data_IF_882290561861
#
_entry.id   IF_882290561861
#
_cell.length_a   1.000
_cell.length_b   1.000
_cell.length_c   1.000
_cell.angle_alpha   90.00
_cell.angle_beta   90.00
_cell.angle_gamma   90.00
#
_symmetry.space_group_name_H-M   'P 1'
#
loop_
_entity.id
_entity.type
_entity.pdbx_description
1 polymer ?
#
# COMPACT_ATOMS: atom_id res chain seq x y z
N UNK A 1 -75.92 -52.47 -20.44
CA UNK A 1 -75.99 -51.59 -19.04
C UNK A 1 -74.44 -51.95 -18.78
N UNK A 2 -73.76 -52.73 -19.14
CA UNK A 2 -72.20 -52.92 -18.33
C UNK A 2 -70.94 -51.50 -19.55
N UNK A 3 -71.31 -51.93 -20.64
CA UNK A 3 -70.54 -51.27 -22.18
C UNK A 3 -70.84 -49.96 -22.04
N UNK A 4 -71.98 -48.98 -21.16
CA UNK A 4 -72.46 -47.84 -21.40
C UNK A 4 -72.01 -47.08 -19.80
N UNK A 5 -71.42 -47.60 -19.13
CA UNK A 5 -70.94 -47.57 -17.77
C UNK A 5 -69.62 -47.07 -17.72
N UNK A 6 -68.57 -47.93 -18.82
CA UNK A 6 -67.56 -48.36 -19.30
C UNK A 6 -67.48 -46.99 -20.15
N UNK A 7 -68.18 -46.75 -20.80
CA UNK A 7 -67.98 -45.79 -21.95
C UNK A 7 -68.16 -44.42 -21.63
N UNK A 8 -69.17 -44.29 -20.12
CA UNK A 8 -69.05 -43.17 -19.18
C UNK A 8 -68.01 -42.71 -18.05
N UNK A 9 -67.48 -43.58 -17.47
CA UNK A 9 -66.41 -43.61 -16.70
C UNK A 9 -64.82 -42.83 -17.59
N UNK A 10 -64.88 -43.53 -19.03
CA UNK A 10 -63.64 -43.67 -19.61
C UNK A 10 -64.03 -42.04 -20.43
N UNK A 11 -65.31 -41.23 -20.51
CA UNK A 11 -65.58 -40.28 -20.51
C UNK A 11 -64.77 -38.68 -19.72
N UNK A 12 -65.11 -39.43 -18.32
CA UNK A 12 -65.04 -38.40 -17.58
C UNK A 12 -63.43 -38.34 -17.01
N UNK A 13 -62.77 -39.49 -17.39
CA UNK A 13 -61.02 -39.55 -17.22
C UNK A 13 -60.56 -38.84 -18.21
N UNK A 14 -61.25 -38.99 -19.58
CA UNK A 14 -60.61 -38.01 -20.89
C UNK A 14 -61.10 -36.42 -20.48
N UNK A 15 -62.06 -36.61 -20.05
CA UNK A 15 -62.79 -34.84 -19.69
C UNK A 15 -61.66 -34.24 -18.33
N UNK A 16 -61.15 -34.98 -17.32
CA UNK A 16 -60.12 -34.90 -15.94
C UNK A 16 -58.62 -34.43 -17.06
N UNK A 17 -58.47 -35.72 -18.02
CA UNK A 17 -57.26 -35.11 -18.72
C UNK A 17 -56.31 -34.01 -19.33
N UNK A 18 -57.90 -33.90 -20.15
CA UNK A 18 -57.99 -32.38 -21.13
C UNK A 18 -57.51 -30.97 -19.95
N UNK A 19 -58.48 -31.45 -18.71
CA UNK A 19 -58.47 -30.02 -18.08
C UNK A 19 -57.14 -29.82 -17.51
N UNK A 20 -56.24 -31.26 -16.84
CA UNK A 20 -55.30 -31.10 -16.45
C UNK A 20 -54.15 -30.50 -17.81
N UNK A 21 -54.50 -30.96 -19.24
CA UNK A 21 -53.37 -30.52 -20.41
C UNK A 21 -53.60 -29.04 -20.43
N UNK A 22 -55.29 -28.45 -20.35
CA UNK A 22 -55.10 -27.10 -20.64
C UNK A 22 -54.14 -26.20 -19.52
N UNK A 23 -54.45 -26.89 -17.89
CA UNK A 23 -53.90 -26.29 -17.03
C UNK A 23 -52.77 -26.32 -17.56
N UNK A 24 -51.95 -27.17 -17.64
CA UNK A 24 -50.51 -27.54 -17.66
C UNK A 24 -49.53 -26.82 -19.23
N UNK A 25 -50.44 -26.38 -20.24
CA UNK A 25 -50.15 -25.66 -21.48
C UNK A 25 -50.20 -24.21 -20.72
N UNK A 26 -51.08 -23.33 -20.07
CA UNK A 26 -51.44 -22.64 -19.40
C UNK A 26 -50.10 -21.87 -18.12
N UNK A 27 -49.55 -23.06 -18.06
CA UNK A 27 -48.44 -22.98 -17.00
C UNK A 27 -47.14 -22.65 -18.36
N UNK A 28 -47.33 -23.28 -18.92
CA UNK A 28 -45.83 -23.56 -19.44
C UNK A 28 -45.67 -22.33 -20.75
N UNK A 29 -47.00 -21.86 -21.21
CA UNK A 29 -46.91 -20.31 -21.57
C UNK A 29 -46.37 -19.38 -20.77
N UNK A 30 -46.95 -19.47 -19.59
CA UNK A 30 -46.63 -18.37 -18.27
C UNK A 30 -44.94 -18.27 -18.03
N UNK A 31 -44.56 -19.76 -17.60
CA UNK A 31 -43.05 -20.09 -17.85
C UNK A 31 -42.21 -19.27 -19.25
N UNK A 32 -43.03 -19.57 -20.14
CA UNK A 32 -42.49 -19.04 -21.57
C UNK A 32 -41.98 -17.93 -21.47
N UNK A 33 -42.96 -16.86 -21.22
CA UNK A 33 -42.80 -15.49 -20.56
C UNK A 33 -41.87 -15.26 -20.06
N UNK A 34 -41.71 -15.34 -18.75
CA UNK A 34 -40.84 -15.35 -17.92
C UNK A 34 -39.43 -15.03 -18.24
N UNK A 35 -39.41 -16.53 -19.10
CA UNK A 35 -38.02 -17.14 -19.45
C UNK A 35 -37.54 -15.68 -20.88
N UNK A 36 -38.35 -15.45 -21.11
CA UNK A 36 -38.23 -14.27 -22.38
C UNK A 36 -37.92 -12.91 -21.86
N UNK A 37 -38.72 -12.55 -20.89
CA UNK A 37 -38.54 -11.63 -19.93
C UNK A 37 -36.89 -11.64 -18.99
N UNK A 38 -36.59 -12.22 -18.56
CA UNK A 38 -35.50 -13.09 -17.95
C UNK A 38 -34.20 -13.05 -19.30
N UNK A 39 -34.62 -13.09 -20.13
CA UNK A 39 -33.35 -13.44 -21.22
C UNK A 39 -32.84 -11.99 -21.85
N UNK A 40 -33.92 -10.98 -21.97
CA UNK A 40 -33.94 -9.80 -22.29
C UNK A 40 -33.00 -8.98 -20.74
N UNK A 41 -33.73 -9.04 -19.62
CA UNK A 41 -32.60 -8.75 -18.89
C UNK A 41 -30.91 -9.39 -18.85
N UNK A 42 -31.05 -10.40 -19.07
CA UNK A 42 -29.88 -10.92 -19.13
C UNK A 42 -28.63 -10.06 -20.13
N UNK A 43 -29.33 -10.10 -21.48
CA UNK A 43 -28.68 -9.29 -22.06
C UNK A 43 -28.40 -8.31 -22.06
N UNK A 44 -28.95 -6.74 -21.01
CA UNK A 44 -28.80 -5.44 -20.89
C UNK A 44 -27.90 -5.93 -19.83
N UNK A 45 -27.61 -6.47 -19.11
CA UNK A 45 -26.67 -6.72 -17.78
C UNK A 45 -25.28 -7.74 -18.54
N UNK A 46 -25.40 -7.99 -19.58
CA UNK A 46 -24.46 -8.31 -20.13
C UNK A 46 -23.30 -7.21 -21.32
N UNK A 47 -24.28 -6.24 -22.27
CA UNK A 47 -24.01 -5.33 -22.71
C UNK A 47 -23.45 -4.21 -21.21
N UNK A 48 -24.26 -4.15 -20.45
CA UNK A 48 -23.38 -3.15 -19.01
C UNK A 48 -21.90 -3.17 -18.67
N UNK A 49 -22.26 -5.36 -18.58
CA UNK A 49 -20.80 -5.44 -17.58
C UNK A 49 -19.78 -5.28 -18.74
N UNK A 50 -19.80 -5.32 -20.56
CA UNK A 50 -19.01 -5.51 -21.47
C UNK A 50 -18.74 -4.33 -21.50
N UNK A 51 -19.54 -3.02 -21.21
CA UNK A 51 -18.98 -1.30 -21.16
C UNK A 51 -18.22 -0.92 -20.36
N UNK A 52 -18.66 -1.63 -19.05
CA UNK A 52 -17.88 -1.34 -17.83
C UNK A 52 -16.10 -1.76 -17.70
N UNK A 53 -16.32 -3.14 -18.42
CA UNK A 53 -15.10 -3.92 -18.77
C UNK A 53 -13.94 -3.00 -19.75
N UNK A 54 -14.38 -2.48 -20.48
CA UNK A 54 -13.84 -1.45 -21.99
C UNK A 54 -14.11 -0.48 -21.12
N UNK A 55 -14.44 0.09 -19.95
CA UNK A 55 -13.88 1.57 -19.04
C UNK A 55 -12.73 1.03 -18.56
N UNK A 56 -13.25 -0.01 -17.91
CA UNK A 56 -11.80 0.01 -16.84
C UNK A 56 -10.40 -0.38 -17.41
N UNK A 57 -10.38 -0.86 -18.86
CA UNK A 57 -9.20 -1.38 -19.28
C UNK A 57 -8.79 0.22 -20.40
N UNK A 58 -9.23 0.87 -20.39
CA UNK A 58 -9.48 2.24 -20.59
C UNK A 58 -8.81 2.99 -19.67
N UNK A 59 -9.31 3.01 -18.14
CA UNK A 59 -8.38 3.69 -17.12
C UNK A 59 -6.79 2.65 -16.71
N UNK A 60 -6.87 1.19 -17.07
CA UNK A 60 -5.55 0.72 -16.69
C UNK A 60 -4.76 0.88 -17.77
N UNK A 61 -5.12 1.28 -19.01
CA UNK A 61 -4.36 1.76 -19.60
C UNK A 61 -3.45 3.28 -19.67
N UNK A 62 -4.38 4.10 -19.20
CA UNK A 62 -3.91 5.47 -19.11
C UNK A 62 -2.81 5.56 -17.35
N UNK A 63 -3.35 4.53 -16.59
CA UNK A 63 -2.43 4.15 -15.01
C UNK A 63 -1.21 3.51 -16.10
N UNK A 64 -0.82 2.75 -16.80
CA UNK A 64 0.12 2.31 -17.22
C UNK A 64 0.99 3.43 -17.60
N UNK A 65 0.53 4.28 -18.85
CA UNK A 65 0.95 5.65 -19.43
C UNK A 65 1.90 6.22 -18.39
N UNK A 66 1.15 6.37 -17.06
CA UNK A 66 1.06 7.76 -16.00
C UNK A 66 2.67 7.06 -14.90
N UNK A 67 2.47 5.70 -15.05
CA UNK A 67 3.53 5.01 -14.61
C UNK A 67 5.31 5.43 -15.23
N UNK A 68 4.75 5.13 -16.34
CA UNK A 68 5.98 4.91 -17.56
C UNK A 68 6.26 6.29 -17.92
N UNK A 69 5.40 7.87 -17.63
CA UNK A 69 6.04 9.37 -17.82
C UNK A 69 6.77 9.48 -16.25
N UNK A 70 5.97 9.24 -14.62
CA UNK A 70 6.85 9.13 -13.15
C UNK A 70 7.89 8.32 -13.33
N UNK A 71 8.05 7.09 -14.18
CA UNK A 71 9.31 6.70 -14.24
C UNK A 71 10.27 7.07 -14.62
N UNK A 72 9.95 7.71 -15.64
CA UNK A 72 10.88 8.06 -16.74
C UNK A 72 11.59 9.98 -15.92
N UNK A 73 10.80 10.53 -15.11
CA UNK A 73 11.01 11.93 -14.28
C UNK A 73 11.86 11.48 -13.49
N UNK A 74 11.59 10.06 -12.50
CA UNK A 74 12.23 10.01 -11.57
C UNK A 74 13.72 9.43 -11.53
N UNK A 75 13.92 8.73 -12.96
CA UNK A 75 15.30 8.46 -13.53
C UNK A 75 16.36 9.86 -14.00
N UNK A 76 15.50 10.79 -14.51
CA UNK A 76 15.77 12.35 -14.39
C UNK A 76 16.46 12.76 -13.58
N UNK A 77 15.71 12.73 -12.06
CA UNK A 77 16.08 12.85 -11.22
C UNK A 77 17.56 12.49 -10.22
N UNK A 78 17.05 11.08 -10.82
CA UNK A 78 18.11 10.58 -10.32
C UNK A 78 19.97 10.79 -10.78
N UNK A 79 19.32 10.79 -12.04
CA UNK A 79 21.08 11.03 -13.23
C UNK A 79 21.14 12.38 -12.35
N UNK A 80 19.99 13.73 -12.31
CA UNK A 80 20.98 14.87 -11.97
C UNK A 80 21.70 14.87 -10.49
N UNK A 81 20.74 14.12 -9.55
CA UNK A 81 21.16 13.88 -8.63
C UNK A 81 22.70 12.87 -8.23
N UNK A 82 23.02 12.06 -9.06
CA UNK A 82 24.61 11.36 -9.33
C UNK A 82 25.44 12.62 -10.20
N UNK A 83 24.69 13.86 -10.71
CA UNK A 83 25.94 14.79 -11.29
C UNK A 83 26.10 15.46 -10.01
N UNK A 84 25.13 15.90 -9.49
CA UNK A 84 25.61 16.41 -7.76
C UNK A 84 26.66 15.83 -7.29
N UNK A 85 26.42 14.81 -6.64
CA UNK A 85 27.32 14.16 -5.97
C UNK A 85 28.61 13.91 -6.48
N UNK A 86 28.50 14.00 -7.50
CA UNK A 86 30.41 13.89 -8.15
C UNK A 86 30.88 15.18 -8.21
N UNK A 87 29.76 15.98 -8.68
CA UNK A 87 30.72 17.34 -8.62
C UNK A 87 31.15 18.29 -7.11
N UNK A 88 30.03 17.67 -5.85
CA UNK A 88 30.24 17.87 -4.70
C UNK A 88 31.86 17.36 -3.98
N UNK A 89 31.75 16.29 -4.77
CA UNK A 89 32.90 15.09 -4.75
C UNK A 89 34.32 15.68 -5.16
N UNK A 90 34.41 16.29 -6.77
CA UNK A 90 35.24 16.70 -6.97
C UNK A 90 35.71 18.19 -5.99
N UNK A 91 34.93 19.46 -5.47
CA UNK A 91 35.12 20.34 -5.22
C UNK A 91 35.38 19.53 -3.33
N UNK A 92 35.18 18.73 -3.17
CA UNK A 92 36.24 17.83 -1.53
C UNK A 92 37.24 18.03 -2.14
N UNK A 93 37.70 17.17 -3.14
CA UNK A 93 39.08 16.88 -3.40
C UNK A 93 39.90 17.81 -3.33
N UNK A 94 39.58 19.03 -4.30
CA UNK A 94 39.87 20.68 -4.36
C UNK A 94 40.20 21.20 -3.21
N UNK A 95 39.10 21.03 -2.16
CA UNK A 95 39.26 21.67 -1.43
C UNK A 95 40.53 20.91 -0.15
N UNK A 96 40.70 19.76 -0.12
CA UNK A 96 41.58 18.67 0.72
C UNK A 96 43.53 18.83 0.07
N UNK A 97 43.42 19.34 -1.32
CA UNK A 97 44.67 19.54 -2.06
C UNK A 97 44.93 20.95 -1.72
N UNK A 98 43.95 21.91 -1.90
CA UNK A 98 44.45 23.19 -1.58
C UNK A 98 44.94 23.47 0.51
N UNK A 99 44.08 22.25 0.88
CA UNK A 99 44.71 22.28 2.49
C UNK A 99 45.85 21.81 2.80
N UNK A 100 46.31 20.08 2.20
CA UNK A 100 47.51 20.20 1.90
C UNK A 100 48.78 20.86 1.70
N UNK A 101 48.40 21.66 0.29
CA UNK A 101 49.41 22.73 0.06
C UNK A 101 49.57 23.48 1.19
N UNK A 102 48.65 24.89 1.51
CA UNK A 102 49.07 25.46 2.96
C UNK A 102 49.31 24.78 4.24
N UNK A 103 49.02 23.63 4.46
CA UNK A 103 49.94 22.57 5.25
C UNK A 103 51.66 22.26 4.97
N UNK A 104 51.86 22.03 3.99
CA UNK A 104 53.04 21.87 3.67
C UNK A 104 53.59 23.18 3.04
N UNK A 105 53.15 24.19 2.52
CA UNK A 105 53.95 25.48 2.10
C UNK A 105 54.32 26.34 3.54
N UNK A 106 54.15 25.98 4.73
CA UNK A 106 54.81 26.35 6.05
C UNK A 106 55.55 25.45 6.54
N UNK A 107 56.44 24.68 6.48
CA UNK A 107 57.12 23.98 7.33
C UNK A 107 59.04 24.11 6.46
N UNK A 108 59.81 25.60 6.77
CA UNK A 108 60.52 26.32 6.43
C UNK A 108 60.99 26.73 7.60
N UNK A 109 60.63 26.23 8.68
CA UNK A 109 61.56 26.66 10.05
C UNK A 109 61.31 25.99 10.85
N UNK A 110 62.54 25.60 11.55
CA UNK A 110 62.51 25.12 12.72
C UNK A 110 62.13 24.66 14.01
N UNK A 111 61.74 23.52 14.67
CA UNK A 111 61.91 23.07 15.86
C UNK A 111 61.44 24.20 17.30
N UNK A 112 60.80 23.89 17.59
CA UNK A 112 60.66 23.81 19.11
C UNK A 112 59.56 23.01 19.84
N UNK A 113 59.35 22.79 21.43
CA UNK A 113 58.51 21.84 21.74
C UNK A 113 57.51 22.11 22.29
N UNK A 114 56.32 20.98 22.54
CA UNK A 114 54.98 21.71 22.98
C UNK A 114 54.33 20.42 23.25
N UNK A 115 54.42 19.72 24.12
CA UNK A 115 53.72 18.16 24.91
C UNK A 115 52.76 19.12 25.76
N UNK A 116 51.24 19.34 25.36
CA UNK A 116 50.28 19.94 26.20
C UNK A 116 49.33 18.99 26.25
N UNK A 117 49.30 17.93 27.32
CA UNK A 117 48.25 17.24 28.24
C UNK A 117 47.37 18.46 28.59
N UNK A 118 46.14 18.32 27.92
CA UNK A 118 45.14 19.14 28.19
C UNK A 118 43.79 18.44 27.74
N UNK A 119 43.03 17.55 28.15
CA UNK A 119 41.84 18.00 29.68
C UNK A 119 40.95 18.06 28.85
N UNK A 120 39.51 16.82 28.97
CA UNK A 120 38.73 16.99 28.61
C UNK A 120 37.69 16.00 29.18
N UNK A 121 37.23 16.24 30.22
CA UNK A 121 35.80 15.25 31.41
C UNK A 121 34.89 15.10 30.58
N UNK A 122 33.76 13.90 31.32
CA UNK A 122 32.86 13.56 31.25
C UNK A 122 32.90 12.48 29.86
N UNK A 123 32.42 11.19 30.59
CA UNK A 123 32.10 10.54 31.92
C UNK A 123 30.47 10.82 31.71
N UNK A 124 29.81 9.42 31.12
CA UNK A 124 28.62 8.61 31.23
C UNK A 124 28.42 7.69 30.94
N UNK A 125 27.79 6.95 32.26
CA UNK A 125 27.16 5.56 32.73
C UNK A 125 26.96 5.02 31.09
N UNK A 126 27.00 3.71 31.42
CA UNK A 126 26.03 2.25 31.20
C UNK A 126 24.49 2.81 32.40
N UNK A 127 23.32 2.56 31.89
CA UNK A 127 22.18 2.71 32.90
C UNK A 127 20.93 2.33 31.95
N UNK A 128 21.08 0.82 31.90
CA UNK A 128 19.94 -0.06 31.70
C UNK A 128 18.29 0.84 32.46
N UNK A 129 17.81 1.71 32.02
CA UNK A 129 16.72 2.33 32.93
C UNK A 129 15.30 1.84 31.72
N UNK A 130 13.98 1.51 32.32
CA UNK A 130 12.99 1.22 31.62
C UNK A 130 12.30 2.40 31.04
N UNK A 131 12.61 2.49 29.70
CA UNK A 131 12.16 2.98 28.70
C UNK A 131 10.51 2.99 27.78
N UNK A 132 10.38 3.80 28.57
CA UNK A 132 8.77 4.54 28.08
C UNK A 132 9.16 5.20 27.15
N UNK A 133 8.31 4.97 26.18
CA UNK A 133 8.37 5.98 25.07
C UNK A 133 8.16 7.14 24.98
N UNK A 134 9.65 7.85 24.63
CA UNK A 134 10.04 9.58 24.75
C UNK A 134 8.98 10.33 24.18
N UNK A 135 8.45 11.30 25.55
CA UNK A 135 7.95 12.33 24.92
C UNK A 135 8.13 13.18 23.44
N UNK A 136 7.00 13.02 22.54
CA UNK A 136 7.66 13.69 21.70
C UNK A 136 7.92 15.21 21.02
N UNK A 137 9.71 15.07 20.60
CA UNK A 137 10.20 16.16 20.89
C UNK A 137 9.45 17.10 19.49
N UNK A 138 9.52 18.37 19.61
CA UNK A 138 9.53 19.12 18.85
C UNK A 138 10.36 19.23 17.69
N UNK A 139 11.53 18.80 17.55
CA UNK A 139 13.25 19.11 17.01
C UNK A 139 13.46 17.63 16.61
N UNK A 140 13.85 16.92 16.94
CA UNK A 140 13.59 15.35 16.25
C UNK A 140 12.14 14.62 16.32
N UNK A 141 13.01 13.60 15.44
CA UNK A 141 11.95 12.28 15.38
C UNK A 141 12.74 11.05 16.14
N UNK A 142 11.53 10.51 17.09
CA UNK A 142 11.71 9.46 18.41
C UNK A 142 10.94 8.19 17.61
N UNK A 143 11.23 7.28 17.99
CA UNK A 143 11.39 6.03 17.42
C UNK A 143 9.53 5.68 18.42
N UNK A 144 8.71 5.33 17.13
CA UNK A 144 7.29 5.08 17.65
C UNK A 144 7.27 4.00 19.04
N UNK A 145 7.96 2.89 18.76
CA UNK A 145 7.71 1.68 19.91
C UNK A 145 9.11 1.41 19.72
N UNK A 146 8.97 0.32 20.38
CA UNK A 146 10.00 -0.38 21.48
C UNK A 146 10.66 -1.76 20.51
N UNK A 147 9.68 -2.56 20.06
CA UNK A 147 9.26 -3.92 18.94
C UNK A 147 10.64 -3.32 18.10
N UNK A 148 11.36 -4.71 17.66
CA UNK A 148 12.63 -5.24 16.87
C UNK A 148 12.03 -4.90 15.31
N UNK A 149 12.78 -4.37 14.37
CA UNK A 149 12.56 -3.86 13.21
C UNK A 149 12.30 -5.92 12.79
N UNK A 150 11.18 -6.27 11.84
CA UNK A 150 10.72 -7.34 11.34
C UNK A 150 10.91 -7.42 9.94
N UNK A 151 10.25 -6.50 9.37
CA UNK A 151 10.93 -6.19 7.92
C UNK A 151 10.50 -4.48 7.97
N UNK A 152 12.12 -4.18 7.08
CA UNK A 152 12.62 -3.71 6.69
C UNK A 152 11.91 -2.84 5.65
N UNK A 153 11.99 -1.19 5.46
CA UNK A 153 11.93 -0.68 4.02
C UNK A 153 12.69 -1.12 2.77
N UNK A 154 12.13 -1.22 2.06
CA UNK A 154 12.78 -1.80 0.85
C UNK A 154 11.84 -2.92 -0.13
N UNK A 155 12.74 -3.30 -1.33
CA UNK A 155 12.35 -4.64 -2.05
C UNK A 155 11.89 -5.83 -1.38
N UNK A 156 10.96 -6.14 -1.28
CA UNK A 156 10.53 -7.46 -0.41
C UNK A 156 9.81 -8.49 -1.61
N UNK A 157 10.27 -9.79 -1.71
CA UNK A 157 8.91 -11.01 -2.11
C UNK A 157 7.98 -11.39 -1.21
N UNK A 158 6.92 -11.10 -2.04
CA UNK A 158 5.49 -11.53 -1.15
C UNK A 158 5.60 -13.09 -0.60
N UNK A 159 5.80 -13.49 1.26
CA UNK A 159 6.49 -14.73 0.92
C UNK A 159 4.83 -15.62 0.98
N UNK A 160 3.47 -14.99 0.69
CA UNK A 160 2.56 -16.02 0.50
C UNK A 160 2.13 -15.85 -1.14
N UNK A 161 2.51 -14.74 -1.98
CA UNK A 161 2.56 -14.87 -3.04
C UNK A 161 3.89 -15.09 -4.16
N UNK A 162 4.71 -14.93 -3.57
CA UNK A 162 6.12 -15.02 -4.61
C UNK A 162 6.32 -13.59 -5.58
N UNK A 163 4.98 -13.33 -5.47
CA UNK A 163 5.10 -11.51 -6.24
C UNK A 163 6.39 -10.92 -5.44
N UNK A 164 7.77 -10.39 -6.27
CA UNK A 164 8.60 -9.13 -6.65
C UNK A 164 7.31 -7.52 -5.63
N UNK A 165 7.34 -6.89 -4.54
CA UNK A 165 6.90 -6.22 -3.99
C UNK A 165 7.96 -4.96 -3.13
N UNK A 166 6.98 -3.81 -2.98
CA UNK A 166 8.13 -2.65 -2.29
C UNK A 166 7.52 -2.42 -0.88
N UNK A 167 8.28 -2.63 -0.21
CA UNK A 167 7.58 -1.68 1.45
C UNK A 167 7.77 -1.03 1.99
N UNK A 168 6.42 0.08 1.82
CA UNK A 168 7.27 2.23 1.66
C UNK A 168 6.67 2.11 3.49
N UNK A 169 7.63 0.91 4.44
CA UNK A 169 7.25 1.30 5.95
C UNK A 169 8.36 0.30 6.45
N UNK A 170 8.35 0.21 7.92
CA UNK A 170 8.91 -0.53 8.68
C UNK A 170 8.23 -1.04 9.53
N UNK A 171 8.15 -2.40 9.88
CA UNK A 171 8.07 -3.23 10.70
C UNK A 171 8.38 -3.42 12.09
N UNK A 172 7.74 -2.45 12.76
CA UNK A 172 8.07 -3.19 14.35
C UNK A 172 7.37 -4.22 15.02
N UNK A 173 8.36 -4.90 15.43
CA UNK A 173 7.59 -6.46 15.96
C UNK A 173 7.25 -6.29 17.71
N UNK A 174 6.59 -6.04 18.40
CA UNK A 174 6.08 -5.82 19.71
C UNK A 174 4.33 -6.55 20.17
N UNK A 175 4.95 -6.95 21.56
CA UNK A 175 3.24 -7.92 22.10
C UNK A 175 2.24 -6.93 21.51
N UNK A 176 1.28 -7.66 21.31
CA UNK A 176 -0.09 -6.91 21.24
C UNK A 176 -0.51 -5.95 22.61
N UNK A 177 -0.82 -4.69 22.13
CA UNK A 177 -1.21 -4.14 23.21
C UNK A 177 -0.12 -3.12 23.91
N UNK A 178 0.96 -3.23 22.88
CA UNK A 178 2.09 -2.24 23.26
C UNK A 178 1.86 -0.44 23.14
N UNK A 179 2.61 0.37 24.04
CA UNK A 179 1.95 1.32 23.75
C UNK A 179 2.68 1.48 22.77
N UNK A 180 2.32 2.38 21.39
CA UNK A 180 2.90 3.24 20.19
C UNK A 180 2.92 5.14 20.45
N UNK A 181 4.01 5.62 20.29
CA UNK A 181 4.24 7.11 20.83
C UNK A 181 4.36 7.84 19.18
N UNK A 182 3.45 8.93 19.00
CA UNK A 182 3.95 9.61 18.45
C UNK A 182 5.64 10.10 18.18
N UNK A 183 5.51 9.61 17.01
CA UNK A 183 7.39 9.54 16.50
C UNK A 183 7.94 11.32 17.02
N UNK A 184 7.06 12.65 16.67
CA UNK A 184 7.54 14.16 16.57
C UNK A 184 6.12 15.03 17.14
N UNK A 185 6.11 15.81 17.83
CA UNK A 185 4.59 16.55 17.89
C UNK A 185 4.49 17.35 16.45
N UNK A 186 2.95 17.14 16.23
CA UNK A 186 2.33 17.65 15.37
C UNK A 186 0.88 17.27 15.27
N UNK A 187 0.20 17.61 14.41
CA UNK A 187 -1.72 17.15 14.70
C UNK A 187 -1.83 16.09 13.38
N UNK A 188 -2.82 15.45 14.27
CA UNK A 188 -3.54 14.26 13.99
C UNK A 188 -4.33 14.67 12.70
N UNK A 189 -3.64 14.41 11.57
CA UNK A 189 -4.51 14.29 10.26
C UNK A 189 -5.77 13.00 9.70
N UNK A 190 -5.25 12.25 10.10
CA UNK A 190 -5.89 11.28 10.36
C UNK A 190 -5.87 9.80 11.53
N UNK A 191 -7.38 9.33 11.99
CA UNK A 191 -7.42 8.45 12.46
C UNK A 191 -8.59 7.33 12.80
N UNK A 192 -8.06 6.22 11.93
CA UNK A 192 -9.57 5.22 11.57
C UNK A 192 -9.28 4.21 10.97
N UNK A 193 -9.71 3.32 10.44
CA UNK A 193 -9.81 2.08 9.39
C UNK A 193 -9.31 2.49 7.88
N UNK A 194 -7.62 1.95 7.71
CA UNK A 194 -7.61 2.15 5.89
C UNK A 194 -6.92 0.93 5.59
N UNK A 195 -8.03 0.77 4.60
CA UNK A 195 -7.89 -0.58 3.46
C UNK A 195 -6.66 -1.08 3.19
N UNK A 196 -5.88 -2.14 3.92
CA UNK A 196 -4.70 -2.89 3.74
C UNK A 196 -3.22 -2.07 4.53
N UNK A 197 -3.84 -1.26 5.66
CA UNK A 197 -3.38 -0.57 6.67
C UNK A 197 -3.93 -0.89 7.93
N UNK A 198 -5.13 -1.21 8.10
CA UNK A 198 -5.62 -1.50 8.96
C UNK A 198 -6.48 -0.35 10.02
N UNK A 199 -6.13 -0.08 11.27
CA UNK A 199 -6.42 0.80 12.29
C UNK A 199 -5.31 1.65 11.97
N UNK A 200 -5.07 2.95 11.84
CA UNK A 200 -4.07 3.84 11.84
C UNK A 200 -4.12 4.89 12.01
N UNK A 201 -3.27 6.12 12.57
CA UNK A 201 -3.15 6.83 12.56
C UNK A 201 -1.88 7.49 12.22
N UNK A 202 -2.67 9.20 10.85
CA UNK A 202 -1.23 9.67 10.28
C UNK A 202 -1.07 10.95 11.49
N UNK A 203 -0.13 11.36 11.56
CA UNK A 203 0.31 12.98 11.95
C UNK A 203 1.13 13.81 11.15
N UNK A 204 0.55 15.02 10.81
CA UNK A 204 1.21 16.12 9.98
C UNK A 204 2.25 16.92 11.08
N UNK A 205 3.41 16.53 10.32
CA UNK A 205 4.53 17.50 11.51
C UNK A 205 5.05 18.86 10.87
N UNK A 206 4.15 19.23 9.03
CA UNK A 206 4.16 20.12 8.59
C UNK A 206 5.22 20.56 7.36
N UNK A 207 5.53 20.73 6.80
CA UNK A 207 6.86 20.69 5.49
C UNK A 207 5.93 19.61 4.76
N UNK A 208 5.36 18.93 4.98
CA UNK A 208 5.02 17.73 3.60
C UNK A 208 5.27 16.88 4.61
N UNK A 209 5.81 16.71 5.50
CA UNK A 209 6.38 15.45 6.77
C UNK A 209 5.49 14.39 7.48
N UNK A 210 4.87 13.74 7.35
CA UNK A 210 4.05 12.96 7.49
C UNK A 210 4.46 11.23 8.53
N UNK A 211 3.37 10.68 9.66
CA UNK A 211 4.06 9.68 10.17
C UNK A 211 2.92 9.22 10.83
#
# INVERSE_FOLDING_TARGET
KELQKQLEEEKVEIAKKLEKIESDKNEVVLKQEELKDAQKEFIVKEEFHKNKMDELQGLESQKSGLISSLSGKEKEIEDKIGDLVSYNRELQQALDDIFNQINNGNNGGNNSGGNNSGGGNSGENNSGGDVTPGDPSSESFLRPGNGIVTDPYGPRINPVTGESGFHTGVDLGDPYGSPVAASKSGVVAYSGWISGYGETVIIDHGNGVQT
#
